data_IF_459802088394
#
_entry.id   IF_459802088394
#
_cell.length_a   1.000
_cell.length_b   1.000
_cell.length_c   1.000
_cell.angle_alpha   90.00
_cell.angle_beta   90.00
_cell.angle_gamma   90.00
#
_symmetry.space_group_name_H-M   'P 1'
#
loop_
_entity.id
_entity.type
_entity.pdbx_description
1 polymer ?
#
# COMPACT_ATOMS: atom_id res chain seq x y z
N UNK A 1 1.57 6.90 6.49
CA UNK A 1 0.81 6.30 5.02
C UNK A 1 1.40 6.33 3.81
N UNK A 2 0.44 5.64 3.14
CA UNK A 2 1.16 5.00 1.79
C UNK A 2 1.04 5.99 0.62
N UNK A 3 0.35 7.08 0.36
CA UNK A 3 0.09 7.76 -0.32
C UNK A 3 1.04 8.18 -1.59
N UNK A 4 2.32 8.02 -0.51
CA UNK A 4 4.02 8.62 -1.91
C UNK A 4 4.23 6.95 -2.43
N UNK A 5 3.75 6.01 -2.29
CA UNK A 5 4.18 4.76 -2.49
C UNK A 5 3.53 4.14 -4.16
N UNK A 6 4.15 3.49 -4.55
CA UNK A 6 3.90 2.75 -6.26
C UNK A 6 2.37 2.75 -6.21
N UNK A 7 2.12 2.71 -7.63
CA UNK A 7 0.78 2.05 -8.01
C UNK A 7 0.61 0.65 -7.10
N UNK A 8 1.78 -0.19 -7.22
CA UNK A 8 1.53 -1.81 -7.17
C UNK A 8 1.19 -2.18 -5.49
N UNK A 9 2.20 -0.75 -4.51
CA UNK A 9 1.94 -0.85 -3.22
C UNK A 9 0.51 -0.70 -2.82
N UNK A 10 0.35 0.74 -3.38
CA UNK A 10 -1.67 1.80 -3.14
C UNK A 10 -2.40 0.62 -3.39
N UNK A 11 -2.01 -0.31 -4.79
CA UNK A 11 -2.88 -1.17 -4.76
C UNK A 11 -3.18 -2.46 -4.00
N UNK A 12 -1.89 -2.45 -3.25
CA UNK A 12 -2.00 -3.69 -2.37
C UNK A 12 -2.24 -3.57 -0.94
N UNK A 13 -1.47 -2.21 -0.41
CA UNK A 13 -1.64 -2.02 1.10
C UNK A 13 -3.04 -0.74 1.41
N UNK A 14 -2.86 -0.10 0.40
CA UNK A 14 -4.60 1.04 0.33
C UNK A 14 -5.40 0.07 -0.34
N UNK A 15 -5.76 0.67 -1.54
CA UNK A 15 -6.91 -0.61 -1.88
C UNK A 15 -7.97 -1.72 -2.02
N UNK A 16 -6.62 -2.69 -1.59
CA UNK A 16 -6.93 -3.93 -1.37
C UNK A 16 -6.82 -4.07 0.63
N UNK A 17 -6.15 -3.07 0.91
CA UNK A 17 -6.23 -2.65 2.39
C UNK A 17 -5.40 -3.86 3.25
N UNK A 18 -4.40 -4.51 2.50
CA UNK A 18 -3.13 -5.94 2.64
C UNK A 18 -2.18 -5.77 3.49
N UNK A 19 -1.79 -4.40 4.12
CA UNK A 19 -0.45 -3.78 4.58
C UNK A 19 0.10 -4.94 6.03
N UNK A 20 -0.72 -5.88 6.69
CA UNK A 20 -0.13 -6.87 7.16
C UNK A 20 -0.47 -8.30 6.76
N UNK A 21 -0.89 -8.77 5.38
CA UNK A 21 -0.06 -10.25 5.05
C UNK A 21 1.35 -9.51 4.58
N UNK A 22 1.78 -10.74 5.48
CA UNK A 22 3.11 -11.27 5.21
C UNK A 22 3.71 -12.22 3.85
N UNK A 23 4.15 -12.31 3.14
CA UNK A 23 4.88 -12.86 2.18
C UNK A 23 6.04 -13.70 2.23
N UNK A 24 6.41 -14.86 2.34
CA UNK A 24 7.39 -15.43 1.86
C UNK A 24 8.07 -15.43 0.36
N UNK A 25 9.08 -14.89 0.03
CA UNK A 25 9.77 -14.68 -1.18
C UNK A 25 11.52 -15.74 -1.48
N UNK A 26 11.61 -16.25 -2.42
CA UNK A 26 12.76 -16.58 -2.34
C UNK A 26 14.10 -15.46 -2.55
N UNK A 27 15.38 -15.20 -1.63
CA UNK A 27 16.43 -14.66 -2.16
C UNK A 27 17.52 -15.13 -2.66
N UNK A 28 17.69 -14.42 -4.33
CA UNK A 28 18.32 -14.88 -5.31
C UNK A 28 19.94 -14.35 -4.71
N UNK A 29 20.82 -15.59 -4.82
CA UNK A 29 22.09 -14.84 -3.92
C UNK A 29 22.97 -14.03 -4.76
N UNK A 30 22.58 -13.62 -6.23
CA UNK A 30 22.67 -12.49 -6.87
C UNK A 30 22.79 -11.02 -6.03
N UNK A 31 21.35 -11.23 -5.58
CA UNK A 31 21.98 -9.79 -4.40
C UNK A 31 22.51 -9.67 -3.63
N UNK A 32 23.10 -10.18 -3.47
CA UNK A 32 24.84 -10.61 -2.31
C UNK A 32 25.68 -9.63 -2.70
N UNK A 33 25.79 -9.71 -4.42
CA UNK A 33 27.09 -9.19 -5.13
C UNK A 33 26.22 -7.72 -5.88
N UNK A 34 27.89 -6.94 -5.45
CA UNK A 34 27.11 -5.60 -6.41
C UNK A 34 27.79 -5.39 -7.53
N UNK A 35 26.92 -5.05 -8.60
CA UNK A 35 27.02 -4.78 -9.91
C UNK A 35 28.44 -4.15 -10.44
N UNK A 36 29.68 -5.09 -10.86
CA UNK A 36 30.63 -4.64 -11.13
C UNK A 36 31.78 -5.15 -10.35
N UNK A 37 31.44 -6.07 -8.97
CA UNK A 37 32.04 -6.08 -8.39
C UNK A 37 31.85 -7.88 -8.25
N UNK A 38 32.37 -8.63 -8.84
CA UNK A 38 32.10 -10.21 -8.86
C UNK A 38 32.84 -10.60 -6.83
N UNK A 39 34.00 -10.42 -7.13
CA UNK A 39 34.59 -11.12 -5.85
C UNK A 39 34.35 -10.33 -4.19
N UNK A 40 33.16 -9.41 -4.75
CA UNK A 40 32.71 -9.09 -3.40
C UNK A 40 31.15 -9.49 -2.92
N UNK A 41 31.06 -9.46 -1.34
CA UNK A 41 29.90 -9.78 -1.05
C UNK A 41 29.35 -9.20 -0.07
N UNK A 42 28.18 -8.63 -0.06
CA UNK A 42 27.55 -7.76 0.73
C UNK A 42 26.12 -8.49 1.39
N UNK A 43 27.02 -8.47 2.41
CA UNK A 43 25.27 -9.14 3.70
C UNK A 43 24.36 -7.53 4.60
N UNK A 44 22.95 -8.28 5.18
CA UNK A 44 22.52 -7.35 5.61
C UNK A 44 21.95 -6.39 4.81
N UNK A 45 21.26 -5.08 5.26
CA UNK A 45 20.79 -4.31 4.91
C UNK A 45 21.45 -3.68 3.67
N UNK A 46 22.16 -4.17 3.17
CA UNK A 46 22.77 -3.66 1.61
C UNK A 46 22.59 -4.40 0.51
N UNK A 47 21.96 -5.44 1.01
CA UNK A 47 21.33 -6.38 -0.20
C UNK A 47 20.54 -5.66 -1.02
N UNK A 48 21.08 -6.04 -2.51
CA UNK A 48 20.09 -5.39 -3.61
C UNK A 48 18.71 -5.69 -3.33
N UNK A 49 17.70 -4.94 -3.69
CA UNK A 49 16.28 -4.84 -3.28
C UNK A 49 15.46 -4.11 -3.84
N UNK A 50 14.40 -3.67 -4.49
CA UNK A 50 13.76 -2.94 -4.80
C UNK A 50 12.86 -2.61 -3.76
N UNK A 51 12.07 -1.18 -3.92
CA UNK A 51 11.71 -0.15 -3.07
C UNK A 51 10.36 -0.74 -2.62
N UNK A 52 9.98 -1.64 -3.57
CA UNK A 52 8.51 -2.19 -2.83
C UNK A 52 8.52 -3.49 -2.07
N UNK A 53 9.61 -4.85 -2.03
CA UNK A 53 9.88 -5.55 -1.78
C UNK A 53 10.82 -5.18 -0.22
N UNK A 54 11.35 -4.14 -0.65
CA UNK A 54 12.26 -4.06 0.87
C UNK A 54 11.79 -4.24 2.08
N UNK A 55 10.57 -3.71 2.56
CA UNK A 55 9.99 -4.29 4.10
C UNK A 55 9.83 -5.79 4.09
N UNK A 56 9.86 -6.64 2.92
CA UNK A 56 9.99 -8.37 2.82
C UNK A 56 11.20 -9.01 4.05
N UNK A 57 12.39 -7.95 3.54
CA UNK A 57 13.59 -8.52 3.87
C UNK A 57 14.50 -7.58 5.01
N UNK A 58 14.16 -7.58 5.78
CA UNK A 58 14.53 -6.66 6.92
C UNK A 58 14.65 -6.68 8.27
N UNK A 59 13.66 -7.63 8.63
CA UNK A 59 13.68 -8.03 9.98
C UNK A 59 15.21 -9.15 10.61
N UNK A 60 15.14 -8.73 11.98
CA UNK A 60 16.59 -9.43 12.56
C UNK A 60 17.11 -10.61 11.94
N UNK A 61 15.80 -11.52 11.77
CA UNK A 61 15.89 -13.34 11.35
C UNK A 61 16.43 -13.04 9.85
N UNK A 62 15.90 -12.53 8.94
CA UNK A 62 16.20 -11.95 7.54
C UNK A 62 17.97 -11.72 7.25
N UNK A 63 18.05 -10.86 8.46
CA UNK A 63 19.53 -10.38 8.32
C UNK A 63 20.45 -11.85 8.79
N UNK A 64 20.24 -12.44 9.79
CA UNK A 64 20.75 -13.67 10.20
C UNK A 64 21.07 -14.63 9.34
N UNK A 65 19.87 -14.74 8.66
CA UNK A 65 20.10 -15.70 7.69
C UNK A 65 20.49 -15.01 6.08
N UNK A 66 20.51 -13.60 6.05
CA UNK A 66 21.34 -13.00 5.02
C UNK A 66 22.57 -13.81 5.19
N UNK A 67 23.54 -13.51 6.56
CA UNK A 67 24.90 -13.43 6.50
C UNK A 67 25.55 -14.65 6.64
N UNK A 68 24.68 -15.84 6.87
CA UNK A 68 24.87 -17.45 6.83
C UNK A 68 25.07 -17.50 5.48
N UNK A 69 23.57 -16.94 4.96
CA UNK A 69 23.57 -17.69 3.27
C UNK A 69 25.18 -16.89 2.45
N UNK A 70 25.83 -15.52 2.82
CA UNK A 70 26.75 -15.03 2.27
C UNK A 70 27.95 -15.60 2.95
N UNK A 71 27.97 -16.24 4.22
CA UNK A 71 29.23 -17.30 4.52
C UNK A 71 29.44 -18.24 3.90
N UNK A 72 28.26 -18.97 3.99
CA UNK A 72 28.54 -20.35 2.97
C UNK A 72 28.59 -20.07 1.68
N UNK A 73 28.72 -19.04 0.89
CA UNK A 73 28.46 -19.03 -0.39
C UNK A 73 30.14 -18.42 -0.38
N UNK A 74 30.45 -17.54 0.46
CA UNK A 74 32.20 -17.18 0.29
C UNK A 74 32.99 -18.49 1.06
N UNK A 75 32.52 -18.95 1.80
CA UNK A 75 33.24 -20.71 2.05
C UNK A 75 33.56 -21.29 0.42
N UNK A 76 32.49 -21.44 -0.29
CA UNK A 76 32.35 -22.68 -1.30
C UNK A 76 33.22 -21.76 -2.12
N UNK A 77 33.02 -20.93 -2.92
CA UNK A 77 33.17 -19.93 -3.97
C UNK A 77 35.10 -20.03 -3.60
N UNK A 78 35.44 -19.77 -2.17
CA UNK A 78 37.18 -20.34 -2.12
C UNK A 78 37.35 -21.64 -2.34
N UNK A 79 36.84 -22.57 -1.85
CA UNK A 79 37.28 -23.92 -1.95
C UNK A 79 36.90 -24.33 -3.21
N UNK A 80 36.50 -23.96 -4.29
CA UNK A 80 36.35 -24.02 -5.96
C UNK A 80 37.01 -23.20 -6.62
N UNK A 81 37.43 -22.03 -6.35
CA UNK A 81 38.42 -21.47 -6.61
C UNK A 81 37.45 -20.60 -7.91
N UNK A 82 36.40 -20.04 -7.42
CA UNK A 82 35.34 -19.64 -8.40
C UNK A 82 35.03 -18.04 -8.06
N UNK A 83 33.95 -17.56 -8.72
CA UNK A 83 33.21 -16.55 -8.41
C UNK A 83 32.14 -16.97 -7.29
N UNK A 84 31.78 -15.95 -6.40
CA UNK A 84 30.58 -16.12 -5.64
C UNK A 84 29.45 -16.44 -6.54
N UNK A 85 28.93 -16.43 -8.04
CA UNK A 85 27.46 -16.80 -8.48
C UNK A 85 28.18 -17.95 -9.13
N UNK A 86 29.14 -18.32 -9.61
CA UNK A 86 29.57 -19.53 -9.88
C UNK A 86 29.67 -20.55 -9.19
N UNK A 87 29.58 -20.23 -8.28
CA UNK A 87 28.86 -21.79 -6.85
C UNK A 87 28.04 -22.49 -7.48
N UNK A 88 28.11 -23.55 -7.70
CA UNK A 88 27.21 -24.75 -7.59
C UNK A 88 26.01 -24.77 -6.14
N UNK A 89 24.78 -24.31 -6.92
CA UNK A 89 23.58 -23.70 -6.13
C UNK A 89 23.12 -25.04 -4.94
N UNK A 90 22.95 -26.28 -5.95
CA UNK A 90 22.76 -27.64 -5.10
C UNK A 90 23.63 -28.07 -3.59
N UNK A 91 25.34 -27.14 -3.73
CA UNK A 91 26.13 -26.97 -2.54
C UNK A 91 25.56 -26.19 -1.57
N UNK A 92 25.60 -24.74 -2.22
CA UNK A 92 24.61 -23.99 -1.57
C UNK A 92 23.21 -24.89 -0.77
N UNK A 93 22.29 -25.05 -1.41
CA UNK A 93 21.42 -25.31 -1.25
C UNK A 93 21.30 -26.67 0.35
N UNK A 94 22.19 -27.90 0.34
CA UNK A 94 22.48 -28.43 0.77
C UNK A 94 23.12 -28.23 2.49
N UNK A 95 23.98 -27.34 2.15
CA UNK A 95 24.43 -26.49 3.56
C UNK A 95 23.33 -26.06 4.19
N UNK A 96 22.45 -24.94 3.36
CA UNK A 96 21.53 -24.17 4.05
C UNK A 96 20.30 -25.11 4.72
N UNK A 97 20.22 -25.84 4.15
CA UNK A 97 18.84 -26.81 4.70
C UNK A 97 19.89 -27.79 5.90
N UNK A 98 20.63 -27.77 5.72
CA UNK A 98 21.34 -28.89 7.05
C UNK A 98 21.85 -27.57 8.28
N UNK A 99 21.81 -26.86 7.89
CA UNK A 99 22.13 -25.47 9.10
C UNK A 99 20.58 -24.75 9.31
N UNK A 100 19.24 -25.10 8.78
CA UNK A 100 17.70 -24.79 9.19
C UNK A 100 18.16 -23.34 8.34
N UNK A 101 18.75 -22.79 7.80
CA UNK A 101 18.44 -21.14 7.15
C UNK A 101 17.94 -21.31 6.35
N UNK A 102 17.96 -22.17 5.16
CA UNK A 102 16.90 -22.49 4.57
C UNK A 102 15.85 -23.80 5.06
N UNK A 103 14.68 -23.07 5.03
CA UNK A 103 13.77 -24.32 5.95
C UNK A 103 12.26 -24.19 5.13
N UNK A 104 11.87 -25.29 3.77
CA UNK A 104 10.89 -25.56 3.19
C UNK A 104 9.45 -25.15 3.95
N UNK A 105 9.34 -25.23 5.99
CA UNK A 105 8.12 -24.97 6.45
C UNK A 105 8.10 -23.19 6.40
N UNK A 106 9.27 -22.23 6.20
CA UNK A 106 9.05 -21.00 5.68
C UNK A 106 8.78 -20.34 4.50
N UNK A 107 8.39 -21.49 3.26
CA UNK A 107 7.77 -20.73 2.17
C UNK A 107 6.15 -20.77 2.11
N UNK A 108 5.60 -20.06 3.10
CA UNK A 108 3.91 -20.47 3.34
C UNK A 108 3.33 -19.41 2.05
N UNK A 109 3.77 -18.77 1.94
CA UNK A 109 3.37 -18.20 0.34
C UNK A 109 3.14 -16.80 1.20
N UNK A 110 2.02 -16.24 0.57
CA UNK A 110 0.82 -14.85 1.18
C UNK A 110 0.23 -15.52 2.57
N UNK A 111 0.48 -14.68 3.53
CA UNK A 111 -0.67 -15.26 4.85
C UNK A 111 -0.78 -14.17 5.78
N UNK A 112 -1.73 -14.27 6.50
CA UNK A 112 -2.05 -13.46 7.42
C UNK A 112 -0.84 -14.05 8.67
N UNK A 113 -0.25 -14.02 9.24
CA UNK A 113 0.30 -14.42 10.47
C UNK A 113 0.49 -13.69 11.54
N UNK A 114 -0.67 -13.12 12.64
CA UNK A 114 -0.57 -12.74 13.56
C UNK A 114 -1.00 -13.21 15.00
N UNK A 115 -1.69 -12.81 16.24
CA UNK A 115 -2.17 -12.66 17.12
C UNK A 115 -3.64 -13.30 16.92
N UNK A 116 -4.06 -12.74 15.93
CA UNK A 116 -5.70 -12.80 15.88
C UNK A 116 -5.87 -14.07 14.62
N UNK A 117 -5.18 -13.74 13.78
CA UNK A 117 -5.55 -14.50 12.14
C UNK A 117 -4.05 -15.04 11.74
N UNK A 118 -4.35 -16.61 11.67
CA UNK A 118 -3.33 -17.43 11.65
C UNK A 118 -3.53 -17.66 9.83
N UNK A 119 -3.51 -17.47 8.50
CA UNK A 119 -4.09 -18.14 7.84
C UNK A 119 -3.22 -18.11 6.58
N UNK A 120 -3.59 -18.98 5.57
CA UNK A 120 -3.00 -18.77 4.19
C UNK A 120 -3.56 -17.99 3.16
N UNK A 121 -3.32 -16.88 2.34
CA UNK A 121 -4.35 -16.11 1.94
C UNK A 121 -4.06 -16.99 0.25
N UNK A 122 -5.84 -17.17 -0.22
CA UNK A 122 -5.88 -17.69 -1.49
C UNK A 122 -6.84 -17.34 -1.93
N UNK A 123 -6.51 -17.19 -3.24
CA UNK A 123 -7.12 -15.90 -4.53
C UNK A 123 -8.53 -16.65 -4.65
N UNK A 124 -9.81 -16.25 -4.12
CA UNK A 124 -11.09 -16.23 -4.09
C UNK A 124 -11.36 -16.81 -5.75
N UNK A 125 -12.16 -17.23 -6.35
CA UNK A 125 -12.26 -18.14 -7.44
C UNK A 125 -13.55 -18.39 -7.82
N UNK A 126 -14.28 -18.72 -6.60
CA UNK A 126 -16.02 -18.95 -6.38
C UNK A 126 -16.49 -17.40 -6.54
N UNK A 127 -17.68 -17.60 -7.76
CA UNK A 127 -18.45 -16.09 -7.53
C UNK A 127 -19.20 -16.05 -6.34
N UNK A 128 -19.84 -16.87 -5.66
CA UNK A 128 -20.73 -16.95 -4.41
C UNK A 128 -19.75 -16.56 -3.30
N UNK A 129 -18.44 -16.99 -3.52
CA UNK A 129 -17.33 -16.83 -1.96
C UNK A 129 -17.20 -15.48 -2.05
N UNK A 130 -16.82 -14.99 -3.63
CA UNK A 130 -16.48 -13.77 -4.00
C UNK A 130 -17.33 -12.63 -3.58
N UNK A 131 -18.69 -12.90 -3.81
CA UNK A 131 -19.39 -11.90 -3.64
C UNK A 131 -19.78 -11.53 -2.22
N UNK A 132 -19.80 -13.22 -1.43
CA UNK A 132 -20.05 -12.79 0.16
C UNK A 132 -18.91 -11.83 0.82
N UNK A 133 -17.55 -11.97 0.63
CA UNK A 133 -16.68 -11.41 0.64
C UNK A 133 -16.60 -10.03 0.83
N UNK A 134 -16.69 -9.48 -0.68
CA UNK A 134 -17.28 -8.13 -1.28
C UNK A 134 -18.37 -7.43 -0.36
N UNK A 135 -19.43 -8.37 0.09
CA UNK A 135 -20.55 -7.99 0.89
C UNK A 135 -20.10 -7.65 2.55
N UNK A 136 -18.81 -7.93 2.98
CA UNK A 136 -18.23 -7.96 4.12
C UNK A 136 -17.48 -6.64 4.44
N UNK A 137 -17.01 -6.21 5.94
CA UNK A 137 -15.95 -5.35 6.48
C UNK A 137 -14.54 -5.78 6.18
N UNK A 138 -14.27 -7.07 5.43
CA UNK A 138 -12.48 -7.54 5.33
C UNK A 138 -12.56 -7.81 3.91
N UNK A 139 -12.65 -7.11 2.73
CA UNK A 139 -13.16 -7.43 1.22
C UNK A 139 -11.75 -7.49 0.96
N UNK A 140 -10.58 -7.29 1.35
CA UNK A 140 -9.61 -7.39 0.70
C UNK A 140 -8.91 -8.29 0.23
N UNK A 141 -8.89 -9.83 0.74
CA UNK A 141 -8.59 -10.47 -0.43
C UNK A 141 -9.63 -10.85 -1.61
N UNK A 142 -10.92 -10.59 -1.50
CA UNK A 142 -11.73 -10.32 -3.02
C UNK A 142 -11.24 -9.37 -3.27
N UNK A 143 -10.95 -8.01 -3.28
CA UNK A 143 -10.45 -7.13 -4.03
C UNK A 143 -9.59 -7.03 -4.50
N UNK A 144 -8.20 -8.06 -4.27
CA UNK A 144 -7.01 -8.48 -4.38
C UNK A 144 -7.29 -9.37 -5.78
N UNK A 145 -8.38 -10.14 -5.66
CA UNK A 145 -8.57 -11.61 -6.21
C UNK A 145 -9.32 -11.36 -7.64
N UNK A 146 -10.33 -10.18 -7.67
CA UNK A 146 -10.43 -9.26 -8.89
C UNK A 146 -9.29 -8.68 -9.67
N UNK A 147 -8.69 -8.06 -8.28
CA UNK A 147 -7.39 -7.19 -9.39
C UNK A 147 -6.85 -8.28 -9.91
N UNK A 148 -6.32 -9.63 -9.61
CA UNK A 148 -5.77 -10.78 -10.29
C UNK A 148 -6.05 -11.07 -11.57
N UNK A 149 -7.86 -11.21 -11.34
CA UNK A 149 -8.88 -11.72 -12.34
C UNK A 149 -9.64 -10.95 -13.01
N UNK A 150 -9.16 -10.74 -14.23
CA UNK A 150 -9.96 -9.40 -15.38
C UNK A 150 -10.81 -10.72 -16.25
N UNK A 151 -11.20 -11.11 -15.92
CA UNK A 151 -12.01 -11.96 -16.84
C UNK A 151 -13.08 -10.99 -17.05
N UNK A 152 -13.75 -11.07 -18.13
CA UNK A 152 -15.02 -10.46 -18.80
C UNK A 152 -16.29 -11.44 -17.79
N UNK A 153 -15.98 -12.64 -17.22
CA UNK A 153 -17.31 -13.12 -16.08
C UNK A 153 -17.08 -12.05 -14.80
N UNK A 154 -15.89 -11.99 -14.22
CA UNK A 154 -16.13 -11.31 -12.97
C UNK A 154 -16.16 -9.74 -13.20
N UNK A 155 -16.00 -9.03 -14.54
CA UNK A 155 -16.40 -8.01 -15.05
C UNK A 155 -17.76 -7.67 -14.79
N UNK A 156 -18.59 -8.61 -15.31
CA UNK A 156 -19.94 -8.76 -15.24
C UNK A 156 -20.39 -8.83 -14.34
N UNK A 157 -20.29 -9.63 -13.22
CA UNK A 157 -20.78 -9.69 -11.91
C UNK A 157 -20.59 -8.34 -10.82
N UNK A 158 -19.13 -8.04 -11.35
CA UNK A 158 -19.43 -6.70 -10.27
C UNK A 158 -20.21 -5.13 -11.04
N UNK A 159 -20.33 -5.18 -12.03
CA UNK A 159 -21.46 -4.34 -12.94
C UNK A 159 -22.52 -4.64 -11.99
N UNK A 160 -23.10 -6.19 -12.18
CA UNK A 160 -24.43 -6.35 -11.59
C UNK A 160 -24.25 -5.87 -9.94
N UNK A 161 -23.74 -6.53 -9.05
CA UNK A 161 -23.25 -6.12 -7.62
C UNK A 161 -23.16 -4.56 -7.29
N UNK A 162 -22.55 -3.99 -8.24
CA UNK A 162 -22.67 -2.27 -8.19
C UNK A 162 -23.90 -1.81 -7.85
N UNK A 163 -25.46 -2.29 -8.98
CA UNK A 163 -26.49 -1.91 -8.43
C UNK A 163 -26.85 -2.46 -8.12
N UNK A 164 -26.56 -3.02 -6.96
CA UNK A 164 -27.49 -4.14 -5.83
C UNK A 164 -27.29 -2.82 -4.48
N UNK A 165 -29.04 -2.88 -3.69
CA UNK A 165 -28.56 -1.62 -2.72
C UNK A 165 -28.17 -2.21 -1.38
N UNK A 166 -26.76 -2.61 -1.56
CA UNK A 166 -26.44 -2.96 -0.72
C UNK A 166 -24.96 -2.13 -0.37
N UNK A 167 -24.52 -1.27 0.41
CA UNK A 167 -23.72 -0.11 0.82
C UNK A 167 -22.41 -0.96 0.99
N UNK A 168 -22.20 -2.04 1.42
CA UNK A 168 -20.66 -2.92 1.39
C UNK A 168 -20.39 -3.43 0.16
N UNK A 169 -21.79 -4.18 -0.57
CA UNK A 169 -21.57 -4.91 -1.66
C UNK A 169 -20.95 -4.11 -2.78
N UNK A 170 -21.89 -2.84 -3.26
CA UNK A 170 -21.94 -1.74 -4.53
C UNK A 170 -20.50 -1.18 -3.83
N UNK A 171 -20.56 -0.93 -2.75
CA UNK A 171 -19.11 0.03 -2.64
C UNK A 171 -17.66 -0.77 -2.81
N UNK A 172 -17.45 -2.05 -2.48
CA UNK A 172 -16.93 -2.76 -2.48
C UNK A 172 -16.33 -3.33 -3.97
N UNK A 173 -17.47 -3.33 -4.69
CA UNK A 173 -17.76 -3.51 -6.10
C UNK A 173 -17.34 -2.52 -6.89
N UNK A 174 -17.58 -1.71 -6.73
CA UNK A 174 -16.39 -0.23 -7.30
C UNK A 174 -15.16 -0.34 -6.59
N UNK A 175 -14.92 -0.21 -5.57
CA UNK A 175 -13.70 -0.32 -5.84
C UNK A 175 -12.56 -1.51 -6.44
N UNK A 176 -13.63 -2.82 -6.60
CA UNK A 176 -12.90 -3.82 -7.35
C UNK A 176 -12.53 -3.34 -8.73
N UNK A 177 -14.25 -2.78 -9.27
CA UNK A 177 -13.46 -1.99 -10.49
C UNK A 177 -12.78 -1.25 -10.56
N UNK A 178 -12.60 -0.27 -10.14
CA UNK A 178 -11.08 0.92 -9.84
C UNK A 178 -10.24 0.16 -10.17
N UNK A 179 -9.73 -0.74 -8.91
CA UNK A 179 -8.37 -1.55 -9.34
C UNK A 179 -8.19 -2.36 -10.40
N UNK A 180 -9.21 -2.74 -11.79
CA UNK A 180 -9.12 -3.04 -12.87
C UNK A 180 -9.00 -1.97 -14.07
N UNK A 181 -9.48 -0.76 -13.49
CA UNK A 181 -9.26 0.32 -14.20
C UNK A 181 -10.62 0.58 -15.00
N UNK A 182 -11.84 0.07 -14.53
CA UNK A 182 -12.81 0.36 -14.99
C UNK A 182 -13.84 1.94 -14.75
N UNK A 183 -14.00 2.26 -15.65
CA UNK A 183 -14.55 3.64 -15.60
C UNK A 183 -16.31 3.71 -14.57
N UNK A 184 -16.97 2.89 -14.78
CA UNK A 184 -18.17 2.32 -14.42
C UNK A 184 -18.09 2.36 -12.42
N UNK A 185 -17.03 2.12 -12.08
CA UNK A 185 -16.90 2.67 -10.58
C UNK A 185 -17.11 4.18 -10.22
N UNK A 186 -16.75 5.20 -11.33
CA UNK A 186 -16.54 6.71 -10.76
C UNK A 186 -17.96 7.14 -10.10
N UNK A 187 -19.30 6.84 -10.54
CA UNK A 187 -19.81 7.51 -9.69
C UNK A 187 -20.28 7.69 -8.21
N UNK A 188 -19.52 5.80 -8.18
CA UNK A 188 -19.76 5.64 -6.82
C UNK A 188 -18.39 6.11 -6.04
N UNK A 189 -17.66 5.86 -6.58
CA UNK A 189 -15.68 6.33 -5.93
C UNK A 189 -16.90 8.01 -5.78
N UNK A 190 -17.13 8.87 -6.10
CA UNK A 190 -17.58 10.41 -6.14
C UNK A 190 -18.73 10.53 -5.30
N UNK A 191 -19.63 9.42 -5.12
CA UNK A 191 -20.45 9.40 -3.64
C UNK A 191 -19.83 8.83 -2.23
N UNK A 192 -19.16 8.25 -2.51
CA UNK A 192 -18.26 8.04 -1.48
C UNK A 192 -17.33 8.92 -0.75
N UNK A 193 -16.88 9.83 -1.74
CA UNK A 193 -15.63 10.84 -1.45
C UNK A 193 -16.71 11.90 -0.95
N UNK A 194 -17.94 12.39 -1.79
CA UNK A 194 -18.84 13.35 -1.20
C UNK A 194 -19.00 13.24 0.19
N UNK A 195 -19.88 12.13 0.53
CA UNK A 195 -20.51 11.55 2.16
C UNK A 195 -18.97 11.78 3.03
N UNK A 196 -17.54 11.57 3.11
CA UNK A 196 -17.02 11.15 3.77
C UNK A 196 -17.41 10.57 4.83
N UNK A 197 -17.45 9.22 4.48
CA UNK A 197 -17.86 8.81 5.91
C UNK A 197 -16.57 8.10 6.51
N UNK A 198 -16.77 7.95 8.04
CA UNK A 198 -16.00 7.32 8.96
C UNK A 198 -15.75 5.35 8.75
N UNK A 199 -16.58 4.89 7.77
CA UNK A 199 -16.09 3.65 7.31
C UNK A 199 -14.57 3.05 7.18
N UNK A 200 -13.84 2.19 8.01
CA UNK A 200 -12.73 1.57 7.77
C UNK A 200 -12.89 0.51 7.76
N UNK A 201 -11.83 -0.47 7.10
CA UNK A 201 -11.98 -2.26 6.78
C UNK A 201 -11.73 -2.70 7.70
N UNK A 202 -11.54 -3.82 8.41
CA UNK A 202 -11.06 -4.68 9.09
C UNK A 202 -9.94 -5.72 8.52
N UNK A 203 -9.50 -5.74 7.47
CA UNK A 203 -8.70 -7.08 6.66
C UNK A 203 -7.33 -7.06 7.89
N UNK A 204 -7.00 -6.28 7.80
CA UNK A 204 -5.40 -6.19 9.14
C UNK A 204 -5.68 -5.87 10.22
N UNK A 205 -4.68 -6.51 11.28
CA UNK A 205 -4.86 -5.93 12.51
C UNK A 205 -4.05 -4.42 13.06
N UNK A 206 -3.45 -3.93 11.85
CA UNK A 206 -3.40 -2.30 12.17
C UNK A 206 -3.38 -2.09 10.59
N UNK A 207 -3.15 -0.34 11.02
CA UNK A 207 -3.35 0.55 10.01
C UNK A 207 -4.18 0.09 8.83
N UNK A 208 -5.46 -0.34 9.00
CA UNK A 208 -6.73 -0.24 8.51
C UNK A 208 -6.72 1.34 7.28
N UNK A 209 -7.53 0.96 6.33
CA UNK A 209 -8.13 2.44 5.77
C UNK A 209 -9.25 2.42 5.42
N UNK A 210 -9.27 4.04 5.47
CA UNK A 210 -10.85 4.21 5.11
C UNK A 210 -11.13 4.51 4.27
N UNK A 211 -12.54 3.70 3.42
CA UNK A 211 -13.16 3.60 2.39
C UNK A 211 -13.13 5.42 1.58
N UNK A 212 -13.16 6.17 2.34
CA UNK A 212 -13.25 7.41 1.70
C UNK A 212 -11.80 7.51 1.07
N UNK A 213 -10.63 7.40 1.91
CA UNK A 213 -8.84 7.17 1.60
C UNK A 213 -9.23 6.48 0.26
N UNK A 214 -9.67 5.17 0.19
CA UNK A 214 -9.37 4.46 -1.02
C UNK A 214 -10.01 5.17 -2.54
N UNK A 215 -11.16 5.21 -2.08
CA UNK A 215 -12.14 6.04 -3.30
C UNK A 215 -11.37 7.48 -3.74
N UNK A 216 -10.45 8.23 -3.04
CA UNK A 216 -9.82 9.04 -3.33
C UNK A 216 -8.41 8.98 -4.18
N UNK A 217 -7.39 7.88 -3.64
CA UNK A 217 -6.44 6.69 -4.14
C UNK A 217 -7.18 6.66 -5.82
N UNK A 218 -8.31 5.69 -6.01
CA UNK A 218 -8.69 5.50 -7.15
C UNK A 218 -9.60 5.95 -7.91
N UNK A 219 -9.88 7.80 -7.60
CA UNK A 219 -10.40 8.39 -8.51
C UNK A 219 -9.01 8.82 -8.94
N UNK A 220 -8.06 9.43 -8.25
CA UNK A 220 -6.72 9.73 -8.70
C UNK A 220 -6.33 8.89 -9.55
N UNK A 221 -5.85 7.63 -9.37
CA UNK A 221 -5.36 6.81 -10.24
C UNK A 221 -6.15 7.11 -11.34
N UNK A 222 -7.59 6.88 -11.57
CA UNK A 222 -8.23 6.75 -12.96
C UNK A 222 -8.46 7.93 -14.00
N UNK A 223 -7.79 9.18 -13.07
CA UNK A 223 -7.65 9.99 -13.43
C UNK A 223 -9.30 11.05 -13.35
N UNK A 224 -9.47 11.17 -12.68
CA UNK A 224 -11.21 11.09 -12.80
C UNK A 224 -11.76 12.95 -12.47
N UNK A 225 -11.44 13.42 -13.44
CA UNK A 225 -11.35 15.14 -13.37
C UNK A 225 -12.78 15.69 -13.15
N UNK A 226 -13.80 15.27 -12.26
CA UNK A 226 -14.89 15.62 -12.06
C UNK A 226 -14.92 15.13 -10.40
N UNK A 227 -13.92 14.94 -10.06
CA UNK A 227 -13.75 14.89 -8.53
C UNK A 227 -13.00 15.99 -8.15
N UNK A 228 -12.28 16.55 -8.79
CA UNK A 228 -11.08 17.35 -8.34
C UNK A 228 -11.96 19.10 -7.76
N UNK A 229 -13.29 19.27 -8.01
CA UNK A 229 -13.89 20.31 -7.25
C UNK A 229 -13.82 19.79 -5.79
N UNK A 230 -14.53 18.39 -5.61
CA UNK A 230 -14.09 17.97 -3.76
C UNK A 230 -12.83 17.73 -3.76
N UNK A 231 -12.29 17.24 -3.78
CA UNK A 231 -10.51 17.45 -3.61
C UNK A 231 -10.02 19.09 -3.20
N UNK A 232 -10.54 19.89 -4.42
CA UNK A 232 -10.09 21.25 -4.14
C UNK A 232 -10.61 21.44 -2.26
N UNK A 233 -11.92 20.83 -2.31
CA UNK A 233 -13.31 20.75 -0.67
C UNK A 233 -12.08 20.86 0.17
N UNK A 234 -11.82 19.02 -0.11
CA UNK A 234 -10.77 18.59 1.08
C UNK A 234 -9.63 19.37 1.59
N UNK A 235 -8.92 19.66 0.06
CA UNK A 235 -7.44 20.48 0.46
C UNK A 235 -7.55 21.96 0.71
N UNK A 236 -8.83 22.95 0.83
CA UNK A 236 -8.43 24.16 0.73
C UNK A 236 -9.70 24.58 2.00
N UNK A 237 -10.72 24.18 2.40
CA UNK A 237 -12.03 24.55 2.75
C UNK A 237 -11.35 24.41 4.45
N UNK A 238 -11.70 25.32 5.06
CA UNK A 238 -11.18 25.68 6.26
C UNK A 238 -12.26 24.74 7.15
N UNK A 239 -13.20 24.73 7.07
CA UNK A 239 -14.61 24.24 7.60
C UNK A 239 -14.43 22.98 7.26
N UNK A 240 -13.72 22.32 6.09
CA UNK A 240 -13.80 20.77 6.06
C UNK A 240 -12.65 20.10 7.39
N UNK A 241 -12.40 21.10 8.33
CA UNK A 241 -11.52 19.84 9.80
C UNK A 241 -12.95 19.77 10.36
N UNK A 242 -13.71 20.60 10.54
CA UNK A 242 -14.87 20.55 11.56
C UNK A 242 -15.90 19.00 11.30
N UNK A 243 -15.64 18.81 10.14
CA UNK A 243 -16.65 17.68 9.54
C UNK A 243 -16.45 16.24 10.54
N UNK A 244 -17.26 15.61 10.97
CA UNK A 244 -17.58 14.69 12.00
C UNK A 244 -16.70 13.35 12.09
N UNK A 245 -16.71 13.20 10.77
CA UNK A 245 -15.07 12.17 10.28
C UNK A 245 -13.49 12.04 11.03
N UNK A 246 -13.18 13.54 10.97
CA UNK A 246 -12.00 14.20 11.72
C UNK A 246 -12.19 13.78 12.93
N UNK A 247 -13.05 13.63 13.64
CA UNK A 247 -13.23 13.76 15.46
C UNK A 247 -14.24 12.76 15.97
N UNK A 248 -14.43 11.86 14.88
CA UNK A 248 -14.94 9.86 15.50
C UNK A 248 -14.45 9.53 15.84
N UNK A 249 -13.52 9.39 15.45
CA UNK A 249 -12.40 7.94 15.69
C UNK A 249 -10.82 8.71 16.26
N UNK A 250 -11.45 8.88 17.90
CA UNK A 250 -10.09 9.67 18.76
C UNK A 250 -9.51 8.72 19.38
N UNK A 251 -9.89 7.87 19.64
CA UNK A 251 -8.95 6.79 20.96
C UNK A 251 -7.94 5.98 19.91
N UNK A 252 -6.74 6.21 20.62
CA UNK A 252 -5.46 5.11 20.41
C UNK A 252 -5.95 3.63 20.19
N UNK A 253 -5.78 3.36 18.99
CA UNK A 253 -6.06 1.85 18.70
C UNK A 253 -4.95 1.22 17.64
N UNK A 254 -4.68 -0.49 18.33
CA UNK A 254 -3.57 -0.35 17.32
C UNK A 254 -3.72 -0.76 15.60
N UNK A 255 -5.41 -1.38 15.99
CA UNK A 255 -6.03 -1.36 14.64
C UNK A 255 -6.09 -0.27 13.55
N UNK A 256 -6.28 1.04 13.88
CA UNK A 256 -6.25 2.24 12.98
C UNK A 256 -5.32 3.19 13.54
N UNK A 257 -5.77 3.90 14.53
CA UNK A 257 -5.06 5.32 14.66
C UNK A 257 -4.15 4.56 16.34
N UNK A 258 -2.43 4.85 15.81
CA UNK A 258 -1.80 4.31 16.89
C UNK A 258 -1.13 4.76 17.88
N UNK A 259 -1.51 6.56 17.80
CA UNK A 259 -0.57 7.92 18.41
C UNK A 259 -1.84 8.49 18.93
N UNK A 260 -1.81 8.99 20.31
CA UNK A 260 -2.53 10.72 20.52
C UNK A 260 -2.61 11.96 19.81
N UNK A 261 -0.97 11.81 19.24
CA UNK A 261 -0.42 13.15 19.10
C UNK A 261 -0.28 13.36 17.28
N UNK A 262 -1.58 12.10 16.90
CA UNK A 262 -2.03 12.68 15.35
C UNK A 262 -2.90 12.00 14.85
N UNK A 263 -3.61 12.56 14.04
CA UNK A 263 -4.81 13.02 13.35
C UNK A 263 -5.01 11.85 12.01
N UNK A 264 -4.27 10.64 12.70
CA UNK A 264 -4.52 9.20 11.06
C UNK A 264 -5.68 9.81 10.18
N UNK A 265 -6.92 9.99 10.44
CA UNK A 265 -8.09 9.92 9.66
C UNK A 265 -7.81 11.18 8.57
N UNK A 266 -7.66 12.37 9.49
CA UNK A 266 -7.35 13.92 8.57
C UNK A 266 -5.98 13.65 7.65
N UNK A 267 -4.76 12.55 8.36
CA UNK A 267 -4.08 12.63 7.17
C UNK A 267 -3.72 11.68 5.97
N UNK A 268 -4.66 10.80 6.33
CA UNK A 268 -5.19 9.61 5.38
C UNK A 268 -5.83 10.69 3.98
N UNK A 269 -6.83 11.07 4.36
CA UNK A 269 -7.92 11.86 3.14
C UNK A 269 -7.16 12.80 2.50
N UNK A 270 -6.37 13.64 2.91
CA UNK A 270 -5.75 14.55 2.93
C UNK A 270 -4.18 14.70 2.41
N UNK A 271 -3.56 13.29 2.64
CA UNK A 271 -2.50 12.58 1.74
C UNK A 271 -2.82 12.42 0.63
N UNK A 272 -4.04 11.63 0.61
CA UNK A 272 -4.59 10.69 -1.22
C UNK A 272 -5.21 12.26 -1.68
N UNK A 273 -5.76 13.02 -0.88
CA UNK A 273 -6.78 13.65 -1.86
C UNK A 273 -5.43 15.19 -2.67
N UNK A 274 -4.68 15.30 -2.27
CA UNK A 274 -3.05 15.72 -2.65
C UNK A 274 -2.81 14.68 -3.59
N UNK A 275 -2.48 13.62 -3.45
CA UNK A 275 -1.87 12.98 -4.18
C UNK A 275 -2.25 12.34 -5.76
N UNK A 276 -4.19 12.59 -5.19
CA UNK A 276 -5.15 12.81 -6.16
C UNK A 276 -5.22 13.58 -7.52
N UNK A 277 -4.98 15.20 -6.68
CA UNK A 277 -5.22 16.26 -7.57
C UNK A 277 -3.62 15.96 -8.38
N UNK A 278 -2.63 15.95 -7.79
CA UNK A 278 -1.91 15.48 -8.65
C UNK A 278 -1.65 14.27 -9.79
N UNK A 279 -1.63 13.18 -9.58
CA UNK A 279 -2.12 12.23 -10.50
C UNK A 279 -3.31 12.94 -11.45
N UNK A 280 -4.25 13.20 -11.74
CA UNK A 280 -4.88 13.85 -12.44
C UNK A 280 -4.20 15.04 -12.86
N UNK A 281 -3.56 16.12 -12.56
CA UNK A 281 -2.81 16.91 -13.74
C UNK A 281 -1.91 16.69 -14.51
N UNK A 282 -1.01 15.43 -14.01
CA UNK A 282 -0.04 14.39 -14.52
C UNK A 282 -0.89 14.05 -15.45
N UNK A 283 -2.17 13.64 -15.99
CA UNK A 283 -3.04 12.28 -16.87
C UNK A 283 -3.25 13.53 -17.72
N UNK A 284 -3.99 14.61 -16.88
CA UNK A 284 -4.65 15.82 -18.09
C UNK A 284 -3.93 17.00 -18.01
N UNK A 285 -2.88 16.98 -19.09
CA UNK A 285 -2.30 18.50 -19.48
C UNK A 285 -2.88 19.90 -19.58
N UNK A 286 -4.60 20.16 -19.91
CA UNK A 286 -5.05 20.96 -19.90
C UNK A 286 -5.55 21.58 -18.00
N UNK A 287 -5.75 20.29 -17.35
CA UNK A 287 -5.59 20.36 -15.73
C UNK A 287 -4.26 20.52 -15.22
N UNK A 288 -2.77 20.32 -15.71
CA UNK A 288 -2.03 20.56 -14.88
C UNK A 288 -1.52 21.87 -14.14
N UNK A 289 -1.68 23.13 -14.79
CA UNK A 289 -1.46 24.44 -13.84
C UNK A 289 -2.59 24.35 -13.13
N UNK A 290 -4.06 24.27 -13.06
CA UNK A 290 -4.91 23.80 -12.12
C UNK A 290 -4.82 23.49 -10.80
N UNK A 291 -4.62 22.00 -11.20
CA UNK A 291 -4.04 21.34 -10.19
C UNK A 291 -2.85 21.38 -9.82
N UNK A 292 -2.08 22.42 -10.09
CA UNK A 292 -0.60 22.99 -8.99
C UNK A 292 -1.04 23.95 -8.45
N UNK A 293 -2.22 24.92 -8.67
CA UNK A 293 -2.61 26.11 -8.42
C UNK A 293 -3.38 25.71 -6.99
N UNK A 294 -4.13 24.70 -6.96
CA UNK A 294 -5.30 23.44 -5.71
C UNK A 294 -3.81 23.51 -4.73
N UNK A 295 -3.06 22.87 -4.84
CA UNK A 295 -2.04 22.14 -4.42
C UNK A 295 -1.63 23.37 -3.67
N UNK A 296 -0.62 24.23 -4.46
CA UNK A 296 0.05 25.57 -4.12
C UNK A 296 -0.73 26.19 -2.87
N UNK A 297 -2.18 26.42 -3.13
CA UNK A 297 -3.41 26.63 -2.42
C UNK A 297 -3.23 26.42 -1.15
N UNK A 298 -3.70 24.92 -0.92
CA UNK A 298 -3.98 23.70 0.13
C UNK A 298 -2.52 23.86 0.90
N UNK A 299 -1.43 23.92 0.49
CA UNK A 299 -0.41 24.02 1.13
C UNK A 299 0.86 25.39 1.28
N UNK A 300 0.08 26.74 1.33
CA UNK A 300 0.31 27.94 1.39
C UNK A 300 1.49 27.70 2.71
N UNK A 301 0.39 27.52 3.63
CA UNK A 301 0.64 26.95 5.43
C UNK A 301 0.97 26.06 5.52
N UNK A 302 1.40 25.81 6.84
CA UNK A 302 1.38 25.17 8.02
C UNK A 302 0.04 24.27 8.48
N UNK A 303 -1.25 24.73 7.67
CA UNK A 303 -2.50 24.20 8.66
C UNK A 303 -2.14 22.84 8.58
N UNK A 304 -2.22 21.66 7.39
CA UNK A 304 -2.24 20.83 7.29
C UNK A 304 -1.63 19.70 8.60
N UNK A 305 -0.50 20.21 8.64
CA UNK A 305 0.55 19.98 9.56
C UNK A 305 -0.06 19.93 10.52
N UNK A 306 -0.35 21.62 10.69
CA UNK A 306 -1.01 21.74 12.58
C UNK A 306 -2.37 20.74 13.19
N UNK A 307 -2.95 20.43 11.93
CA UNK A 307 -4.54 19.69 12.35
C UNK A 307 -3.65 18.02 11.87
N UNK A 308 -2.61 17.87 11.89
CA UNK A 308 -2.42 16.50 11.68
C UNK A 308 -1.79 15.92 12.99
N UNK A 309 -1.08 16.55 13.29
CA UNK A 309 0.09 16.40 14.72
C UNK A 309 0.34 17.75 15.53
N UNK A 310 0.39 17.29 16.74
CA UNK A 310 0.77 18.23 17.89
C UNK A 310 2.05 18.13 17.85
N UNK A 311 2.79 17.40 17.36
CA UNK A 311 4.23 17.13 17.40
C UNK A 311 5.49 18.42 16.94
N UNK A 312 6.02 18.71 17.60
CA UNK A 312 7.36 19.90 16.73
C UNK A 312 8.04 19.04 15.25
N UNK A 313 8.58 20.41 14.29
CA UNK A 313 9.35 19.83 13.58
C UNK A 313 10.59 18.81 14.16
N UNK A 314 11.09 18.06 12.78
CA UNK A 314 11.98 17.13 13.10
C UNK A 314 11.66 15.32 14.03
N UNK A 315 10.22 15.37 14.47
CA UNK A 315 9.53 14.09 14.87
C UNK A 315 9.18 13.70 13.64
N UNK A 316 8.92 11.73 13.50
CA UNK A 316 8.22 11.32 12.44
C UNK A 316 7.10 12.00 12.18
N UNK A 317 5.85 12.58 13.16
CA UNK A 317 4.82 12.69 13.59
C UNK A 317 4.83 13.97 12.35
N UNK A 318 5.55 14.94 12.38
CA UNK A 318 5.91 16.42 11.54
C UNK A 318 6.19 15.68 10.22
N UNK A 319 6.82 15.04 10.43
CA UNK A 319 7.89 14.75 8.80
C UNK A 319 6.94 13.88 7.97
N UNK A 320 5.59 13.10 8.48
CA UNK A 320 4.89 12.80 7.87
C UNK A 320 4.02 13.57 6.72
N UNK A 321 3.41 14.66 7.08
CA UNK A 321 2.44 15.48 6.16
C UNK A 321 3.84 16.59 5.73
N UNK A 322 4.62 16.99 6.29
CA UNK A 322 5.51 17.22 5.40
C UNK A 322 6.50 16.43 4.41
N UNK A 323 6.27 15.88 4.51
CA UNK A 323 6.75 14.58 3.41
C UNK A 323 5.73 14.74 2.13
N UNK A 324 4.54 14.67 2.26
CA UNK A 324 3.47 15.19 1.36
C UNK A 324 3.38 16.23 0.73
N UNK A 325 3.95 17.14 1.51
CA UNK A 325 3.74 18.50 1.18
C UNK A 325 4.62 19.04 -0.08
N UNK A 326 5.72 18.54 1.10
CA UNK A 326 7.26 18.95 -0.30
C UNK A 326 6.74 17.76 -1.64
N UNK A 327 6.45 16.28 -1.09
CA UNK A 327 6.29 15.45 -2.50
C UNK A 327 5.25 16.37 -3.87
N UNK A 328 4.11 17.03 -3.02
CA UNK A 328 3.19 17.69 -3.86
C UNK A 328 3.27 18.87 -4.57
N UNK A 329 4.30 20.03 -3.94
CA UNK A 329 4.61 21.43 -4.27
C UNK A 329 6.39 21.23 -5.19
N UNK A 330 7.11 19.99 -5.40
CA UNK A 330 8.05 19.72 -6.15
C UNK A 330 7.58 19.89 -7.58
N UNK A 331 8.54 20.79 -8.37
CA UNK A 331 8.57 20.79 -9.56
C UNK A 331 9.01 18.99 -10.27
N UNK A 332 7.31 19.43 -11.14
CA UNK A 332 7.79 17.90 -11.91
C UNK A 332 8.70 18.17 -12.71
N UNK A 333 9.10 17.40 -13.26
CA UNK A 333 10.51 17.22 -14.42
C UNK A 333 9.24 17.32 -15.45
#
# INVERSE_FOLDING_TARGET
DNALESDTMLDWTVACNLSTVCAAVPVPASVLVPRGFGSLLVAGRHLGIDHDVASLVRMKRDMHRCGESAGILAALAIQHGCQPLDVPYAEIRSLLLATGCLNPAHDGGLRFDDRERRETVILITDLDALREALASDKPGIALFSCRQNRSEIIRAVLHQWLAVPDPLLSGNSALALGLQGDPACLPVLRRIIRERDSFYYKDCRRTNQLRSAIAIYLAGKLGDIAVLPLLKTILCDQAEYERPLYHEIRETSYKFNPTQNFNLVYFQIVSHAAMAVRRIGERQPELRERSRQILREAFASDRHIRLTTTMPPGTYEYAQMDNIRQAVLADLP
#
